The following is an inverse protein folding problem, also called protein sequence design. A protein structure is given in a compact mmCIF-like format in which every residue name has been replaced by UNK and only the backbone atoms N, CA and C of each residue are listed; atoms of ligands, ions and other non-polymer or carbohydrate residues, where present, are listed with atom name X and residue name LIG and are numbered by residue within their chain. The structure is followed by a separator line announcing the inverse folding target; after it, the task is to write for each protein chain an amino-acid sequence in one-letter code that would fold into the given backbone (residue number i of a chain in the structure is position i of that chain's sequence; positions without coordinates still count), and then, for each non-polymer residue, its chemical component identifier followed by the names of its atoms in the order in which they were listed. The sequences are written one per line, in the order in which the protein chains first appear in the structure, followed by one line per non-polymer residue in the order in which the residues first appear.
data_IF_275047967025
#
_entry.id   IF_275047967025
#
_cell.length_a   1.000
_cell.length_b   1.000
_cell.length_c   1.000
_cell.angle_alpha   90.00
_cell.angle_beta   90.00
_cell.angle_gamma   90.00
#
_symmetry.space_group_name_H-M   'P 1'
#
loop_
_entity.id
_entity.type
_entity.pdbx_description
1 polymer ?
#
# COMPACT_ATOMS: atom_id res chain seq x y z
N UNK A 1 24.45 -2.93 31.15
CA UNK A 1 24.93 -1.48 30.65
C UNK A 1 25.81 -2.49 29.08
N UNK A 2 25.03 -2.17 27.59
CA UNK A 2 25.48 -2.48 26.75
C UNK A 2 25.46 -1.32 25.57
N UNK A 3 26.41 -1.15 25.52
CA UNK A 3 26.52 0.17 24.32
C UNK A 3 26.71 -0.52 23.20
N UNK A 4 25.68 0.21 22.23
CA UNK A 4 25.77 -0.21 20.98
C UNK A 4 26.72 1.08 20.37
N UNK A 5 27.42 0.84 19.43
CA UNK A 5 28.01 1.39 18.23
C UNK A 5 27.46 1.97 17.21
N UNK A 6 27.56 3.09 16.78
CA UNK A 6 26.72 3.63 15.24
C UNK A 6 27.29 3.14 14.50
N UNK A 7 26.71 2.42 13.47
CA UNK A 7 26.80 2.14 12.40
C UNK A 7 26.78 3.22 11.26
N UNK A 8 28.18 3.74 11.18
CA UNK A 8 28.06 4.67 10.30
C UNK A 8 28.30 3.78 8.73
N UNK A 9 26.89 3.71 8.27
CA UNK A 9 26.40 2.85 6.91
C UNK A 9 27.14 4.48 6.13
N UNK A 10 28.30 4.38 5.09
CA UNK A 10 28.06 5.27 4.12
C UNK A 10 27.00 5.32 2.83
N UNK A 11 26.43 5.44 3.10
CA UNK A 11 25.42 6.02 1.89
C UNK A 11 26.15 6.19 0.74
N UNK A 12 26.68 4.98 -0.04
CA UNK A 12 26.97 4.84 -1.39
C UNK A 12 25.75 5.51 -2.71
N UNK A 13 26.03 6.49 -2.82
CA UNK A 13 24.91 7.18 -3.50
C UNK A 13 23.79 6.36 -4.12
N UNK A 14 22.93 6.29 -3.55
CA UNK A 14 21.02 5.08 -4.36
C UNK A 14 21.34 6.20 -5.77
N UNK A 15 21.54 4.73 -6.75
CA UNK A 15 21.19 5.55 -8.09
C UNK A 15 19.59 5.48 -7.59
N UNK A 16 19.12 6.58 -7.68
CA UNK A 16 17.61 6.77 -7.79
C UNK A 16 17.62 6.62 -9.40
N UNK A 17 17.44 5.53 -9.65
CA UNK A 17 16.35 5.05 -10.93
C UNK A 17 15.13 5.51 -10.93
N UNK A 18 14.97 7.04 -11.18
CA UNK A 18 13.22 7.54 -10.78
C UNK A 18 12.17 6.22 -12.02
N UNK A 19 12.21 5.12 -11.09
CA UNK A 19 11.04 4.71 -11.99
C UNK A 19 9.67 5.78 -12.47
N UNK A 20 9.49 6.75 -11.57
CA UNK A 20 8.71 8.12 -12.11
C UNK A 20 9.73 9.28 -12.55
N UNK A 21 8.67 10.02 -13.32
CA UNK A 21 9.78 11.42 -13.90
C UNK A 21 10.28 11.82 -13.05
N UNK A 22 10.74 12.99 -12.90
CA UNK A 22 11.73 13.57 -11.88
C UNK A 22 10.55 14.87 -11.39
N UNK A 23 10.69 14.97 -10.19
CA UNK A 23 9.60 15.46 -9.02
C UNK A 23 8.50 14.33 -8.67
N UNK A 24 7.94 13.69 -9.30
CA UNK A 24 7.18 12.58 -8.84
C UNK A 24 7.75 11.62 -7.87
N UNK A 25 6.85 11.35 -6.82
CA UNK A 25 6.75 9.69 -6.01
C UNK A 25 6.08 8.40 -6.48
N UNK A 26 6.85 7.70 -6.22
CA UNK A 26 6.49 6.28 -6.34
C UNK A 26 5.50 5.45 -5.69
N UNK A 27 4.39 5.92 -5.52
CA UNK A 27 3.02 4.98 -4.65
C UNK A 27 3.53 3.41 -5.37
N UNK A 28 2.99 2.65 -3.88
CA UNK A 28 2.67 1.40 -4.45
C UNK A 28 1.90 0.52 -3.52
N UNK A 29 1.29 -0.36 -4.03
CA UNK A 29 0.26 -1.02 -2.82
C UNK A 29 0.41 -2.21 -2.87
N UNK A 30 0.97 -3.23 -2.29
CA UNK A 30 1.54 -4.70 -1.63
C UNK A 30 0.17 -5.22 -1.32
N UNK A 31 -1.09 -5.81 -1.97
CA UNK A 31 -2.44 -6.73 -1.79
C UNK A 31 -2.18 -7.77 -1.24
N UNK A 32 -2.05 -8.56 0.15
CA UNK A 32 -2.46 -9.51 0.25
C UNK A 32 -3.79 -10.34 0.20
N UNK A 33 -4.65 -10.91 -0.09
CA UNK A 33 -5.70 -11.42 -0.41
C UNK A 33 -6.03 -12.67 0.45
N UNK A 34 -7.39 -12.92 0.95
CA UNK A 34 -7.77 -14.07 1.84
C UNK A 34 -8.56 -15.42 1.04
N UNK A 35 -9.53 -15.84 1.32
CA UNK A 35 -9.88 -16.83 0.17
C UNK A 35 -11.05 -16.30 -0.23
N UNK A 36 -11.47 -15.28 0.32
CA UNK A 36 -12.39 -14.66 -0.36
C UNK A 36 -12.51 -12.99 -1.05
N UNK A 37 -11.61 -13.27 -2.01
CA UNK A 37 -11.36 -11.78 -2.60
C UNK A 37 -11.77 -10.97 -3.35
N UNK A 38 -12.84 -11.64 -3.94
CA UNK A 38 -14.43 -10.91 -4.44
C UNK A 38 -14.88 -9.61 -3.64
N UNK A 39 -14.41 -9.73 -2.87
CA UNK A 39 -15.11 -8.14 -1.65
C UNK A 39 -14.20 -7.67 -1.52
N UNK A 40 -13.17 -7.60 -1.61
CA UNK A 40 -11.93 -6.51 -1.71
C UNK A 40 -11.81 -5.28 -2.80
N UNK A 41 -11.88 -4.32 -2.76
CA UNK A 41 -12.00 -3.26 -3.10
C UNK A 41 -10.86 -1.82 -2.56
N UNK A 42 -10.41 -1.17 -3.28
CA UNK A 42 -9.95 0.31 -3.18
C UNK A 42 -10.11 1.50 -4.34
N UNK A 43 -9.35 2.30 -3.43
CA UNK A 43 -9.86 3.92 -4.14
C UNK A 43 -8.34 4.39 -3.35
N UNK A 44 -7.62 5.32 -3.92
CA UNK A 44 -6.65 6.52 -4.33
C UNK A 44 -7.16 7.59 -4.76
N UNK A 45 -7.21 8.88 -4.08
CA UNK A 45 -7.64 10.06 -3.78
C UNK A 45 -6.68 10.96 -3.96
N UNK A 46 -6.04 11.79 -4.28
CA UNK A 46 -5.34 13.39 -4.30
C UNK A 46 -5.86 14.16 -2.94
N UNK A 47 -5.38 15.29 -2.32
CA UNK A 47 -6.50 16.32 -1.43
C UNK A 47 -7.24 16.96 -2.19
N UNK A 48 -7.53 17.06 -3.05
CA UNK A 48 -9.13 17.55 -4.07
C UNK A 48 -9.81 16.88 -3.76
N UNK A 49 -9.92 15.18 -3.83
CA UNK A 49 -10.93 14.07 -3.80
C UNK A 49 -10.25 13.73 -4.94
N UNK A 50 -9.60 14.14 -6.39
CA UNK A 50 -9.57 13.68 -7.51
C UNK A 50 -9.73 12.19 -7.45
N UNK A 51 -10.05 10.99 -8.08
CA UNK A 51 -10.05 10.11 -8.08
C UNK A 51 -8.43 9.78 -8.76
N UNK A 52 -7.45 8.99 -8.55
CA UNK A 52 -6.26 8.90 -8.97
C UNK A 52 -6.30 7.27 -9.87
N UNK A 53 -6.60 6.49 -8.82
CA UNK A 53 -6.36 4.68 -9.36
C UNK A 53 -7.73 4.65 -8.37
N UNK A 54 -8.38 3.04 -8.54
CA UNK A 54 -8.93 2.09 -7.99
C UNK A 54 -9.26 0.79 -8.51
N UNK A 55 -9.32 0.04 -7.92
CA UNK A 55 -9.80 -1.62 -8.01
C UNK A 55 -11.23 -2.01 -7.67
N UNK A 56 -12.20 -2.82 -8.49
CA UNK A 56 -13.41 -2.82 -7.77
C UNK A 56 -13.14 -4.57 -7.50
N UNK A 57 -14.29 -4.55 -6.69
CA UNK A 57 -14.11 -6.13 -6.36
C UNK A 57 -14.66 -7.25 -7.37
N UNK A 58 -14.24 -8.40 -7.11
CA UNK A 58 -14.00 -9.63 -7.74
C UNK A 58 -13.61 -10.05 -9.12
N UNK A 59 -12.27 -9.44 -9.07
CA UNK A 59 -11.27 -9.72 -10.08
C UNK A 59 -9.97 -10.05 -9.01
N UNK A 60 -9.57 -10.20 -8.15
CA UNK A 60 -8.51 -10.51 -7.23
C UNK A 60 -8.86 -12.41 -7.53
N UNK A 61 -7.68 -13.09 -7.25
CA UNK A 61 -8.02 -14.64 -6.87
C UNK A 61 -7.38 -14.90 -5.57
N UNK A 62 -7.77 -15.74 -4.80
CA UNK A 62 -8.10 -16.28 -3.54
C UNK A 62 -6.36 -16.94 -2.85
N UNK A 63 -6.09 -15.97 -1.76
CA UNK A 63 -4.93 -16.07 -1.24
C UNK A 63 -3.68 -15.76 -2.14
N UNK A 64 -3.44 -14.98 -2.52
CA UNK A 64 -2.33 -14.25 -3.61
C UNK A 64 -1.85 -12.57 -3.22
N UNK A 65 -0.93 -12.37 -3.85
CA UNK A 65 -0.33 -11.07 -3.84
C UNK A 65 -0.63 -10.22 -4.44
N UNK A 66 -0.79 -8.90 -5.13
CA UNK A 66 -1.55 -7.95 -5.77
C UNK A 66 -0.51 -6.75 -5.80
N UNK A 67 0.36 -6.16 -6.92
CA UNK A 67 1.27 -4.65 -6.60
C UNK A 67 0.42 -3.60 -7.75
N UNK A 68 -0.15 -2.72 -7.04
CA UNK A 68 -0.20 -1.84 -8.07
C UNK A 68 0.62 -0.24 -7.39
N UNK A 69 0.67 0.07 -8.65
CA UNK A 69 1.39 1.48 -8.78
C UNK A 69 0.86 2.91 -9.01
N UNK A 70 1.60 3.82 -8.96
CA UNK A 70 1.39 5.51 -9.15
C UNK A 70 2.24 6.18 -9.21
N UNK A 71 2.51 6.72 -10.01
CA UNK A 71 3.97 8.31 -9.95
C UNK A 71 2.50 9.47 -9.08
N UNK A 72 3.24 10.12 -8.72
CA UNK A 72 2.47 10.77 -7.82
C UNK A 72 2.91 11.85 -7.42
N UNK A 73 2.21 13.56 -7.61
CA UNK A 73 3.14 14.72 -7.67
C UNK A 73 2.97 14.57 -6.12
N UNK A 74 3.93 15.84 -5.81
CA UNK A 74 4.22 15.66 -3.78
C UNK A 74 2.30 16.35 -3.89
N UNK A 75 2.04 16.22 -2.67
CA UNK A 75 0.87 16.56 -2.28
C UNK A 75 0.64 15.27 -0.96
N UNK A 76 -0.83 15.66 -0.64
CA UNK A 76 -1.64 14.61 0.34
C UNK A 76 -2.59 13.81 -0.26
N UNK A 77 -2.49 12.35 -0.15
CA UNK A 77 -3.44 11.53 -0.65
C UNK A 77 -4.41 10.68 -0.30
N UNK A 78 -5.64 10.14 -0.23
CA UNK A 78 -6.44 9.27 0.64
C UNK A 78 -6.27 8.01 -0.21
N UNK A 79 -5.89 7.25 0.84
CA UNK A 79 -6.11 5.91 0.41
C UNK A 79 -7.37 4.71 0.55
N UNK A 80 -8.36 4.04 0.30
CA UNK A 80 -9.72 4.01 1.22
C UNK A 80 -9.56 2.05 0.75
N UNK A 81 -9.87 1.47 1.33
CA UNK A 81 -9.81 0.04 1.45
C UNK A 81 -10.73 -0.65 1.98
N UNK A 82 -11.76 -1.64 1.41
CA UNK A 82 -12.82 -1.67 2.11
C UNK A 82 -12.45 -3.57 1.44
N UNK A 83 -13.42 -4.45 2.54
CA UNK A 83 -14.24 -5.12 2.31
C UNK A 83 -15.36 -5.65 2.79
N UNK A 84 -15.89 -6.06 1.44
CA UNK A 84 -17.83 -5.76 1.98
C UNK A 84 -17.80 -7.10 2.34
N UNK A 85 -17.03 -7.93 3.26
CA UNK A 85 -17.38 -9.33 3.72
C UNK A 85 -16.65 -9.19 5.23
N UNK A 86 -16.54 -10.31 5.47
CA UNK A 86 -15.30 -10.82 7.04
C UNK A 86 -14.04 -9.95 7.13
N UNK A 87 -13.66 -8.73 6.20
CA UNK A 87 -12.76 -8.48 6.34
C UNK A 87 -11.58 -9.07 5.89
N UNK A 88 -10.57 -8.62 5.37
CA UNK A 88 -9.44 -9.37 4.72
C UNK A 88 -8.57 -10.56 5.40
N UNK A 89 -9.35 -11.03 6.36
CA UNK A 89 -8.25 -11.57 7.30
C UNK A 89 -9.27 -12.53 8.60
N UNK A 90 -9.01 -14.08 8.23
CA UNK A 90 -8.32 -14.80 9.81
C UNK A 90 -8.11 -15.63 9.74
N UNK A 91 -10.13 -16.56 9.45
CA UNK A 91 -10.57 -17.61 9.34
C UNK A 91 -10.53 -18.36 8.11
N UNK A 92 -10.50 -17.64 7.28
CA UNK A 92 -10.09 -17.80 5.70
C UNK A 92 -8.78 -17.53 5.04
N UNK A 93 -8.14 -17.36 6.12
CA UNK A 93 -6.65 -16.47 5.05
C UNK A 93 -6.54 -15.50 5.88
N UNK A 94 -4.93 -14.92 5.51
CA UNK A 94 -4.31 -13.99 6.36
C UNK A 94 -3.94 -12.95 4.94
N UNK A 95 -4.59 -11.88 4.87
CA UNK A 95 -5.06 -10.95 4.07
C UNK A 95 -3.86 -9.79 4.75
N UNK A 96 -3.92 -8.34 3.85
CA UNK A 96 -3.06 -7.36 4.71
C UNK A 96 -2.68 -6.55 3.16
N UNK A 97 -2.34 -4.93 3.66
CA UNK A 97 -1.61 -4.32 2.45
C UNK A 97 -0.80 -3.45 2.97
N UNK A 98 0.16 -3.37 2.13
CA UNK A 98 1.66 -2.31 2.68
C UNK A 98 1.40 -1.11 1.29
N UNK A 99 1.46 -0.41 2.28
CA UNK A 99 1.57 1.23 1.06
C UNK A 99 3.47 1.61 1.21
N UNK A 100 3.83 1.88 0.12
CA UNK A 100 5.33 2.67 0.13
C UNK A 100 4.94 3.58 -0.63
N UNK A 101 6.31 4.41 -0.50
CA UNK A 101 6.20 5.79 -1.24
C UNK A 101 7.92 5.98 -1.30
N UNK A 102 8.49 6.08 -2.63
CA UNK A 102 9.95 5.36 -3.05
C UNK A 102 10.46 4.68 -2.07
N UNK A 103 10.10 3.53 -2.02
CA UNK A 103 10.46 2.16 -1.30
C UNK A 103 10.25 2.46 0.32
N UNK A 104 10.00 3.64 1.04
CA UNK A 104 9.74 4.08 2.36
C UNK A 104 8.38 3.22 2.38
N UNK A 105 7.79 2.43 3.50
CA UNK A 105 6.72 2.04 4.22
C UNK A 105 6.43 2.97 4.89
N UNK A 106 5.09 3.58 4.07
CA UNK A 106 3.91 4.68 4.91
C UNK A 106 3.00 3.86 5.64
N UNK A 107 2.28 2.56 5.75
CA UNK A 107 1.55 1.79 6.40
C UNK A 107 1.78 0.40 5.70
N UNK A 108 1.84 -0.17 7.08
CA UNK A 108 1.13 -2.06 6.44
C UNK A 108 0.04 -2.41 7.67
N UNK A 109 -0.90 -2.89 7.33
CA UNK A 109 -1.79 -3.48 8.07
C UNK A 109 -2.07 -5.23 7.65
N UNK A 110 -2.31 -5.33 8.75
CA UNK A 110 -2.58 -7.40 8.60
C UNK A 110 -3.73 -7.90 9.82
N UNK A 111 -4.58 -8.02 9.81
CA UNK A 111 -5.67 -8.61 9.95
C UNK A 111 -7.17 -8.35 10.07
N UNK A 112 -8.34 -8.64 10.58
CA UNK A 112 -9.35 -8.17 10.71
C UNK A 112 -9.52 -6.93 10.08
N UNK A 113 -10.26 -6.00 9.17
CA UNK A 113 -10.49 -4.72 8.92
C UNK A 113 -11.83 -4.88 7.43
N UNK A 114 -12.44 -4.32 7.72
CA UNK A 114 -13.68 -3.98 6.67
C UNK A 114 -13.90 -3.03 5.93
N UNK A 115 -12.99 -1.76 7.05
CA UNK A 115 -12.87 -0.37 5.85
C UNK A 115 -12.20 0.16 6.62
N UNK A 116 -10.62 0.99 5.65
CA UNK A 116 -9.51 1.45 6.09
C UNK A 116 -9.56 2.39 5.43
N UNK A 117 -9.15 3.77 6.18
CA UNK A 117 -8.87 5.09 5.44
C UNK A 117 -7.26 5.48 5.98
N UNK A 118 -6.48 5.69 4.71
CA UNK A 118 -4.98 6.29 5.22
C UNK A 118 -4.76 7.63 4.31
N UNK A 119 -4.23 8.53 5.00
CA UNK A 119 -4.11 9.94 4.93
C UNK A 119 -2.67 10.12 4.89
N UNK A 120 -1.82 10.81 3.43
CA UNK A 120 -0.38 10.57 3.12
C UNK A 120 0.06 11.69 2.61
#
# INVERSE_FOLDING_TARGET
MKSASPLSIILLASTSTTACSVGKHLWKLSLTTDANPSQTSWELHNGKGKLIGAYKAGKYEPLDVYEHSSCLNPGVFTFIIRDDGDGLCCEHGQGGYILTVDDVVIRKIEGEYMFEIDEF
#
